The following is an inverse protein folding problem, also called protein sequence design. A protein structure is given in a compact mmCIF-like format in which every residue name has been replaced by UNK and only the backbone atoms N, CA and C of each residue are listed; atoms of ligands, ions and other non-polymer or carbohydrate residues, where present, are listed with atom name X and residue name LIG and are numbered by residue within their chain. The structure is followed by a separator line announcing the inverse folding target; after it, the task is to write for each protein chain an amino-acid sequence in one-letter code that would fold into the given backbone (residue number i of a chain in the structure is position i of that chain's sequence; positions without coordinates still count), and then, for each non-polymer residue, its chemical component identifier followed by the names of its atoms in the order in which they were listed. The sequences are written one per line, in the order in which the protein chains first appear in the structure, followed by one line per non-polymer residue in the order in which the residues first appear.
data_IF_333395342791
#
_entry.id   IF_333395342791
#
_cell.length_a   1.000
_cell.length_b   1.000
_cell.length_c   1.000
_cell.angle_alpha   90.00
_cell.angle_beta   90.00
_cell.angle_gamma   90.00
#
_symmetry.space_group_name_H-M   'P 1'
#
loop_
_entity.id
_entity.type
_entity.pdbx_description
1 polymer ?
#
# COMPACT_ATOMS: atom_id res chain seq x y z
N UNK A 1 5.72 -9.36 5.05
CA UNK A 1 5.30 -10.72 4.60
C UNK A 1 5.41 -10.33 2.90
N UNK A 2 6.02 -11.95 2.32
CA UNK A 2 6.21 -11.61 1.02
C UNK A 2 4.77 -11.63 -0.38
N UNK A 3 5.07 -10.82 -0.86
CA UNK A 3 3.59 -10.82 -2.15
C UNK A 3 3.91 -10.96 -3.41
N UNK A 4 3.50 -11.20 -4.12
CA UNK A 4 4.08 -11.12 -5.43
C UNK A 4 2.79 -10.39 -6.53
N UNK A 5 3.18 -8.96 -7.53
CA UNK A 5 2.39 -8.50 -8.31
C UNK A 5 3.11 -8.61 -9.86
N UNK A 6 2.40 -8.83 -10.30
CA UNK A 6 2.38 -8.95 -12.01
C UNK A 6 3.62 -10.10 -12.56
N UNK A 7 3.73 -10.55 -11.22
CA UNK A 7 5.34 -12.10 -11.14
C UNK A 7 6.75 -11.61 -10.58
N UNK A 8 6.58 -10.13 -10.17
CA UNK A 8 7.48 -10.03 -9.31
C UNK A 8 7.26 -9.97 -7.66
N UNK A 9 8.20 -9.90 -6.53
CA UNK A 9 8.51 -10.52 -5.62
C UNK A 9 8.43 -8.79 -4.61
N UNK A 10 7.78 -8.59 -3.88
CA UNK A 10 7.98 -7.44 -2.41
C UNK A 10 8.29 -7.73 -1.31
N UNK A 11 8.86 -7.29 -0.61
CA UNK A 11 8.43 -7.92 0.89
C UNK A 11 7.69 -6.72 1.65
N UNK A 12 6.64 -6.88 2.01
CA UNK A 12 5.94 -5.84 2.77
C UNK A 12 6.10 -5.97 4.08
N UNK A 13 6.48 -4.42 4.44
CA UNK A 13 6.94 -4.33 5.98
C UNK A 13 6.19 -2.91 6.51
N UNK A 14 6.04 -2.94 7.66
CA UNK A 14 5.38 -1.91 8.65
C UNK A 14 6.54 -0.78 9.47
N UNK A 15 6.81 -0.41 8.90
CA UNK A 15 7.77 0.37 9.60
C UNK A 15 7.65 2.13 10.02
N UNK A 16 8.22 2.91 10.95
CA UNK A 16 8.08 4.19 11.00
C UNK A 16 8.86 5.08 10.17
N UNK A 17 7.60 6.27 9.48
CA UNK A 17 8.00 6.55 8.37
C UNK A 17 7.76 8.39 9.14
N UNK A 18 8.91 8.50 8.03
CA UNK A 18 8.71 10.74 8.49
C UNK A 18 8.11 10.71 7.30
N UNK A 19 7.14 11.54 7.58
CA UNK A 19 6.63 12.35 6.63
C UNK A 19 5.79 11.67 5.74
N UNK A 20 5.78 10.27 5.31
CA UNK A 20 5.16 9.44 3.99
C UNK A 20 4.32 8.91 5.00
N UNK A 21 3.36 8.12 3.95
CA UNK A 21 2.46 7.04 4.34
C UNK A 21 2.75 5.55 4.02
N UNK A 22 3.55 5.69 2.69
CA UNK A 22 4.36 4.93 2.82
C UNK A 22 5.60 4.65 1.82
N UNK A 23 6.05 3.37 1.36
CA UNK A 23 7.45 3.87 0.22
C UNK A 23 6.97 2.31 -0.73
N UNK A 24 7.61 2.36 -1.56
CA UNK A 24 7.38 1.42 -2.80
C UNK A 24 8.80 1.27 -3.38
N UNK A 25 9.75 0.39 -3.58
CA UNK A 25 10.93 0.36 -4.18
C UNK A 25 10.68 -0.02 -6.01
N UNK A 26 11.18 0.39 -6.53
CA UNK A 26 10.82 -0.16 -8.14
C UNK A 26 11.17 -1.34 -8.42
N UNK A 27 10.37 -1.71 -9.55
CA UNK A 27 10.34 -3.27 -10.00
C UNK A 27 11.33 -4.00 -10.04
N UNK A 28 12.93 -2.75 -10.81
CA UNK A 28 14.17 -3.66 -11.61
C UNK A 28 14.74 -3.86 -9.91
N UNK A 29 15.01 -3.63 -9.40
CA UNK A 29 15.70 -3.94 -8.06
C UNK A 29 15.37 -4.92 -7.51
N UNK A 30 16.31 -5.57 -7.21
CA UNK A 30 16.36 -6.94 -6.40
C UNK A 30 16.42 -6.55 -5.01
N UNK A 31 15.26 -7.42 -4.38
CA UNK A 31 15.58 -7.49 -2.69
C UNK A 31 14.52 -6.33 -2.39
N UNK A 32 13.10 -6.13 -2.98
CA UNK A 32 13.04 -4.79 -3.24
C UNK A 32 11.70 -4.90 -2.05
N UNK A 33 10.84 -3.82 -1.44
CA UNK A 33 10.40 -3.44 -0.21
C UNK A 33 9.10 -2.85 -0.72
N UNK A 34 8.17 -2.67 0.31
CA UNK A 34 6.74 -2.06 0.31
C UNK A 34 6.93 -1.63 1.70
N UNK A 35 6.92 -0.39 2.12
CA UNK A 35 6.47 -0.26 3.72
C UNK A 35 5.56 0.56 3.71
N UNK A 36 4.57 0.16 4.81
CA UNK A 36 3.78 1.01 5.14
C UNK A 36 3.94 1.89 6.59
N UNK A 37 3.34 2.77 6.71
CA UNK A 37 4.24 3.89 7.78
C UNK A 37 3.19 3.18 9.12
N UNK A 38 3.91 2.27 10.49
CA UNK A 38 3.40 1.32 11.16
C UNK A 38 1.96 2.26 12.10
N UNK A 39 2.07 3.54 12.02
CA UNK A 39 1.08 4.71 12.89
C UNK A 39 -0.38 4.59 12.28
N UNK A 40 -0.44 3.91 11.13
CA UNK A 40 -1.40 4.55 10.45
C UNK A 40 -2.77 3.19 11.01
N UNK A 41 -3.69 3.62 10.94
CA UNK A 41 -5.20 2.69 10.95
C UNK A 41 -6.59 3.12 9.99
N UNK A 42 -7.23 2.21 10.05
CA UNK A 42 -8.50 2.31 9.36
C UNK A 42 -8.31 2.87 7.80
N UNK A 43 -9.28 3.62 7.30
CA UNK A 43 -9.21 3.73 6.13
C UNK A 43 -8.45 4.46 5.39
N UNK A 44 -7.47 5.00 6.34
CA UNK A 44 -6.35 5.79 5.78
C UNK A 44 -5.32 4.52 5.75
N UNK A 45 -5.17 4.07 6.28
CA UNK A 45 -4.17 2.77 6.49
C UNK A 45 -4.03 1.65 4.92
N UNK A 46 -5.77 1.88 4.82
CA UNK A 46 -6.12 0.96 3.34
C UNK A 46 -5.51 1.51 2.48
N UNK A 47 -5.83 2.71 1.92
CA UNK A 47 -5.61 3.70 1.38
C UNK A 47 -4.14 3.80 1.18
N UNK A 48 -3.33 3.84 2.04
CA UNK A 48 -1.52 3.77 1.69
C UNK A 48 -1.37 2.24 1.27
N UNK A 49 -2.07 1.28 2.02
CA UNK A 49 -1.46 -0.26 1.14
C UNK A 49 -1.88 0.01 -0.34
N UNK A 50 -3.44 0.45 -0.53
CA UNK A 50 -3.49 0.03 -2.11
C UNK A 50 -2.73 1.29 -3.14
N UNK A 51 -2.48 2.04 -2.17
CA UNK A 51 -1.53 3.41 -2.93
C UNK A 51 -0.09 2.65 -3.52
N UNK A 52 0.90 2.11 -2.20
CA UNK A 52 2.00 1.45 -2.63
C UNK A 52 2.06 -0.01 -3.22
N UNK A 53 0.38 -0.57 -3.44
CA UNK A 53 0.52 -1.64 -4.10
C UNK A 53 0.60 -1.29 -5.78
N UNK A 54 -0.67 0.20 -6.04
CA UNK A 54 -0.66 0.36 -7.15
C UNK A 54 0.72 0.75 -7.91
N UNK A 55 1.76 1.26 -6.96
CA UNK A 55 2.77 1.99 -7.71
C UNK A 55 3.51 0.14 -8.25
N UNK A 56 3.60 -0.62 -7.12
CA UNK A 56 4.05 -2.13 -7.72
C UNK A 56 3.65 -2.61 -8.56
N UNK A 57 2.40 -2.74 -9.00
CA UNK A 57 1.79 -3.25 -10.34
C UNK A 57 2.07 -2.38 -11.45
N UNK A 58 1.83 -0.92 -11.55
CA UNK A 58 2.26 -0.67 -12.34
C UNK A 58 2.83 0.81 -12.05
N UNK A 59 4.15 0.55 -11.71
CA UNK A 59 5.10 1.58 -11.74
C UNK A 59 5.50 2.86 -12.88
N UNK A 60 4.58 3.08 -13.84
CA UNK A 60 4.28 3.93 -14.84
C UNK A 60 3.27 5.19 -14.41
N UNK A 61 2.36 4.75 -13.66
CA UNK A 61 1.30 5.60 -13.77
C UNK A 61 2.30 6.88 -12.72
N UNK A 62 1.39 8.51 -12.78
CA UNK A 62 2.03 9.21 -12.08
C UNK A 62 1.51 9.41 -11.02
N UNK A 63 1.80 10.24 -10.09
CA UNK A 63 1.36 10.04 -8.80
C UNK A 63 0.01 10.65 -8.24
N UNK A 64 -0.46 11.71 -9.48
CA UNK A 64 -2.13 12.23 -8.84
C UNK A 64 -2.79 10.81 -9.54
N UNK A 65 -2.37 9.89 -10.32
CA UNK A 65 -3.41 9.15 -10.76
C UNK A 65 -3.40 8.12 -9.63
N UNK A 66 -2.02 7.76 -9.24
CA UNK A 66 -2.25 6.32 -7.89
C UNK A 66 -2.73 7.06 -7.07
N UNK A 67 -2.59 8.55 -6.32
CA UNK A 67 -3.52 8.92 -5.39
C UNK A 67 -4.86 9.14 -5.22
N UNK A 68 -5.51 9.42 -6.15
CA UNK A 68 -6.80 8.99 -7.21
C UNK A 68 -7.48 8.04 -7.08
N UNK A 69 -6.71 7.01 -7.31
CA UNK A 69 -7.48 5.58 -7.50
C UNK A 69 -6.76 5.44 -6.12
N UNK A 70 -6.01 5.06 -5.20
CA UNK A 70 -6.23 4.65 -3.98
C UNK A 70 -6.79 5.03 -3.27
N UNK A 71 -7.40 6.34 -3.10
CA UNK A 71 -8.33 7.15 -2.46
C UNK A 71 -9.76 6.45 -2.23
N UNK A 72 -9.57 6.64 -3.57
CA UNK A 72 -11.47 5.90 -4.31
C UNK A 72 -12.02 4.69 -3.94
N UNK A 73 -10.70 3.91 -3.91
CA UNK A 73 -10.86 2.20 -3.68
C UNK A 73 -10.96 2.14 -2.11
N UNK A 74 -10.53 3.12 -1.38
CA UNK A 74 -9.85 2.77 0.02
C UNK A 74 -11.11 2.91 0.64
N UNK A 75 -11.99 4.37 0.06
CA UNK A 75 -13.30 4.88 0.51
C UNK A 75 -14.37 3.48 0.53
N UNK A 76 -14.33 3.22 -0.93
CA UNK A 76 -15.66 2.78 -1.35
C UNK A 76 -15.62 1.12 -0.68
N UNK A 77 -14.27 0.47 -0.66
CA UNK A 77 -14.02 -0.85 0.32
C UNK A 77 -14.26 -0.60 1.69
N UNK A 78 -13.95 0.79 2.18
CA UNK A 78 -14.25 1.00 4.13
C UNK A 78 -15.98 0.61 4.09
N UNK A 79 -16.37 1.51 3.29
CA UNK A 79 -17.72 1.92 2.80
C UNK A 79 -18.66 0.36 2.62
N UNK A 80 -18.13 -0.55 2.01
CA UNK A 80 -18.74 -1.68 1.87
C UNK A 80 -18.11 -2.84 3.27
N UNK A 81 -17.77 -2.36 4.09
CA UNK A 81 -17.42 -2.82 5.35
C UNK A 81 -15.94 -3.63 5.60
N UNK A 82 -14.90 -3.79 4.57
CA UNK A 82 -14.16 -4.39 4.57
C UNK A 82 -12.65 -4.06 5.44
N UNK A 83 -12.40 -4.67 6.53
CA UNK A 83 -11.66 -4.26 7.52
C UNK A 83 -10.91 -5.13 7.74
N UNK A 84 -9.61 -4.59 8.46
CA UNK A 84 -8.24 -5.53 8.84
C UNK A 84 -8.69 -5.90 9.83
N UNK A 85 -8.92 -7.63 9.96
CA UNK A 85 -8.77 -8.58 11.20
C UNK A 85 -8.52 -7.92 11.87
N UNK A 86 -9.31 -7.36 13.19
CA UNK A 86 -8.22 -7.12 14.54
C UNK A 86 -8.55 -8.14 15.83
N UNK A 87 -6.66 -8.70 15.85
CA UNK A 87 -7.16 -9.53 16.55
C UNK A 87 -7.06 -9.68 18.37
N UNK A 88 -7.26 -8.89 18.62
CA UNK A 88 -7.72 -8.24 19.87
C UNK A 88 -9.41 -8.65 19.94
N UNK A 89 -9.80 -8.40 18.89
CA UNK A 89 -11.24 -8.08 18.84
C UNK A 89 -12.19 -9.19 19.71
#
# INVERSE_FOLDING_TARGET
MKLKMRGKVWTLERKRLKELDGQCDPPNLPNKRIFIHAGLRGEKELDAIIHELTHAAHWDLDEPAVDEFSTDLARILWRMGYRKQDEKA
#
